data_IF_371884468124
#
_entry.id   IF_371884468124
#
_cell.length_a   1.000
_cell.length_b   1.000
_cell.length_c   1.000
_cell.angle_alpha   90.00
_cell.angle_beta   90.00
_cell.angle_gamma   90.00
#
_symmetry.space_group_name_H-M   'P 1'
#
loop_
_entity.id
_entity.type
_entity.pdbx_description
1 polymer ?
#
# COMPACT_ATOMS: atom_id res chain seq x y z
N UNK A 1 17.51 31.20 -6.81
CA UNK A 1 16.36 31.63 -6.56
C UNK A 1 16.48 31.05 -5.14
N UNK A 2 16.18 31.85 -3.77
CA UNK A 2 16.39 31.70 -2.58
C UNK A 2 15.06 30.62 -2.02
N UNK A 3 14.23 30.88 -2.77
CA UNK A 3 13.49 29.96 -1.77
C UNK A 3 13.30 28.28 -2.41
N UNK A 4 14.31 28.09 -3.34
CA UNK A 4 14.28 26.88 -3.59
C UNK A 4 15.49 26.37 -2.73
N UNK A 5 16.88 27.35 -2.18
CA UNK A 5 17.43 27.11 -1.80
C UNK A 5 16.99 26.04 0.14
N UNK A 6 16.02 27.83 0.42
CA UNK A 6 15.40 27.49 1.92
C UNK A 6 15.15 25.85 2.17
N UNK A 7 13.73 25.90 0.80
CA UNK A 7 13.08 24.50 0.97
C UNK A 7 14.12 22.80 1.08
N UNK A 8 15.25 23.02 0.40
CA UNK A 8 16.44 21.73 0.81
C UNK A 8 17.18 22.02 1.99
N UNK A 9 17.18 23.17 2.69
CA UNK A 9 17.83 23.17 3.58
C UNK A 9 16.68 22.44 5.00
N UNK A 10 15.32 22.92 5.12
CA UNK A 10 14.76 22.40 5.76
C UNK A 10 14.37 20.86 5.60
N UNK A 11 14.47 20.57 4.09
CA UNK A 11 14.14 18.54 4.36
C UNK A 11 15.49 17.85 4.58
N UNK A 12 16.85 18.64 4.54
CA UNK A 12 17.67 17.79 4.93
C UNK A 12 17.89 17.91 6.26
N UNK A 13 17.18 18.79 6.94
CA UNK A 13 17.05 18.79 8.65
C UNK A 13 16.24 17.04 9.12
N UNK A 14 15.19 17.13 8.20
CA UNK A 14 13.96 16.60 8.38
C UNK A 14 14.55 14.39 8.14
N UNK A 15 15.60 14.66 7.68
CA UNK A 15 16.31 13.34 6.96
C UNK A 15 17.13 12.63 8.02
N UNK A 16 16.77 11.64 8.34
CA UNK A 16 17.66 10.38 9.12
C UNK A 16 19.14 10.36 8.83
N UNK A 17 19.79 10.08 8.93
CA UNK A 17 21.19 9.99 9.00
C UNK A 17 22.05 8.64 7.94
N UNK A 18 20.47 7.33 8.21
CA UNK A 18 20.38 6.56 7.64
C UNK A 18 20.41 7.08 5.94
N UNK A 19 18.96 7.49 5.85
CA UNK A 19 18.30 7.90 4.25
C UNK A 19 19.46 8.99 3.97
N UNK A 20 20.32 9.70 4.13
CA UNK A 20 21.46 11.18 3.84
C UNK A 20 22.57 10.37 3.52
N UNK A 21 22.54 9.38 4.27
CA UNK A 21 24.10 8.54 3.62
C UNK A 21 23.64 8.32 2.32
N UNK A 22 22.62 7.24 2.22
CA UNK A 22 22.07 6.66 1.06
C UNK A 22 21.71 7.56 -0.46
N UNK A 23 21.60 8.60 -0.15
CA UNK A 23 21.11 9.79 -1.03
C UNK A 23 22.74 10.15 -0.97
N UNK A 24 23.18 10.88 -0.73
CA UNK A 24 25.10 11.57 -0.86
C UNK A 24 25.99 10.03 -1.26
N UNK A 25 25.38 9.07 -1.33
CA UNK A 25 26.69 7.82 -1.60
C UNK A 25 25.63 7.21 -3.08
N UNK A 26 24.38 8.22 -3.70
CA UNK A 26 23.65 7.73 -4.80
C UNK A 26 23.46 6.63 -4.95
N UNK A 27 22.97 6.17 -4.12
CA UNK A 27 22.24 4.81 -4.05
C UNK A 27 20.90 4.84 -3.80
N UNK A 28 20.17 6.23 -3.39
CA UNK A 28 18.86 6.63 -3.72
C UNK A 28 18.78 7.89 -3.93
N UNK A 29 17.67 7.97 -4.95
CA UNK A 29 17.43 9.43 -5.40
C UNK A 29 17.13 10.48 -4.73
N UNK A 30 17.38 11.40 -4.72
CA UNK A 30 16.98 12.56 -3.70
C UNK A 30 15.56 12.81 -3.96
N UNK A 31 15.10 12.96 -5.44
CA UNK A 31 13.73 13.46 -5.93
C UNK A 31 12.43 12.36 -5.26
N UNK A 32 12.72 11.51 -4.86
CA UNK A 32 12.09 10.29 -4.94
C UNK A 32 11.93 10.47 -3.28
N UNK A 33 12.82 10.96 -2.72
CA UNK A 33 12.47 11.13 -1.03
C UNK A 33 11.81 12.45 -0.90
N UNK A 34 12.02 13.60 -1.22
CA UNK A 34 11.17 14.77 -1.72
C UNK A 34 10.03 15.03 -1.76
N UNK A 35 9.45 14.05 -2.88
CA UNK A 35 8.35 14.05 -3.69
C UNK A 35 7.52 12.72 -3.57
N UNK A 36 8.25 11.38 -3.14
CA UNK A 36 7.60 10.15 -2.88
C UNK A 36 7.24 10.33 -1.40
N UNK A 37 8.36 9.96 -0.86
CA UNK A 37 8.45 9.96 0.98
C UNK A 37 7.84 10.79 1.68
N UNK A 38 8.43 11.40 1.70
CA UNK A 38 7.50 13.54 2.82
C UNK A 38 6.25 13.39 2.35
N UNK A 39 5.46 12.89 1.45
CA UNK A 39 3.96 12.35 1.77
C UNK A 39 3.45 11.86 2.96
N UNK A 40 4.00 10.95 3.03
CA UNK A 40 4.05 9.82 3.83
C UNK A 40 4.06 9.97 5.31
N UNK A 41 5.38 10.63 5.44
CA UNK A 41 5.65 11.27 6.36
C UNK A 41 4.71 12.30 6.96
N UNK A 42 4.53 13.37 6.24
CA UNK A 42 3.29 14.56 6.74
C UNK A 42 1.82 13.88 7.12
N UNK A 43 1.68 12.75 6.95
CA UNK A 43 0.79 12.01 7.75
C UNK A 43 1.56 11.27 8.67
N UNK A 44 0.67 11.65 10.29
CA UNK A 44 1.27 11.38 11.10
C UNK A 44 1.46 9.49 11.32
N UNK A 45 1.27 9.03 10.51
CA UNK A 45 0.96 7.15 10.62
C UNK A 45 1.90 6.52 10.47
N UNK A 46 3.57 7.65 9.75
CA UNK A 46 5.08 6.84 9.10
C UNK A 46 5.90 6.82 10.28
N UNK A 47 6.71 6.35 10.83
CA UNK A 47 7.75 6.66 11.75
C UNK A 47 8.99 6.85 10.87
N UNK A 48 9.89 7.92 11.36
CA UNK A 48 11.24 7.86 10.95
C UNK A 48 11.83 6.49 10.41
N UNK A 49 11.55 5.79 11.71
CA UNK A 49 12.24 4.27 11.57
C UNK A 49 11.56 3.42 10.26
N UNK A 50 10.33 3.63 9.91
CA UNK A 50 9.83 2.94 8.77
C UNK A 50 10.08 3.13 7.26
N UNK A 51 10.38 5.06 7.69
CA UNK A 51 11.42 4.85 6.03
C UNK A 51 12.70 5.00 5.91
N UNK A 52 13.71 4.63 7.41
CA UNK A 52 14.75 4.04 6.87
C UNK A 52 15.16 2.54 6.48
N UNK A 53 14.28 2.09 6.80
CA UNK A 53 13.80 0.55 6.58
C UNK A 53 13.11 0.24 5.19
N UNK A 54 12.56 1.33 4.80
CA UNK A 54 12.22 1.47 3.63
C UNK A 54 13.45 1.61 2.70
N UNK A 55 14.06 2.58 2.80
CA UNK A 55 15.17 2.98 1.92
C UNK A 55 16.15 2.10 2.22
N UNK A 56 16.40 1.81 3.34
CA UNK A 56 17.44 0.31 3.46
C UNK A 56 17.54 -0.29 2.35
N UNK A 57 15.83 -1.14 2.08
CA UNK A 57 15.54 -2.23 1.23
C UNK A 57 15.91 -2.01 0.22
N UNK A 58 15.40 -0.60 -0.33
CA UNK A 58 15.37 -0.28 -2.12
C UNK A 58 16.70 0.56 -2.62
N UNK A 59 17.60 0.94 -1.63
CA UNK A 59 19.01 1.57 -1.99
C UNK A 59 19.77 0.73 -2.69
N UNK A 60 20.02 1.21 -4.20
CA UNK A 60 21.49 0.49 -4.83
C UNK A 60 20.83 -0.86 -5.61
N UNK A 61 19.81 -0.76 -5.78
CA UNK A 61 18.79 -1.58 -6.42
C UNK A 61 18.77 -1.14 -8.09
N UNK A 62 19.12 0.14 -7.96
CA UNK A 62 18.95 0.21 -9.60
C UNK A 62 17.65 0.63 -10.03
N UNK A 63 16.56 0.99 -9.34
CA UNK A 63 15.61 1.03 -9.50
C UNK A 63 15.16 2.58 -10.13
N UNK A 64 13.92 2.61 -10.91
CA UNK A 64 13.29 4.04 -11.27
C UNK A 64 12.94 4.47 -10.31
N UNK A 65 12.70 6.30 -11.01
CA UNK A 65 11.62 6.61 -9.75
C UNK A 65 10.57 6.19 -9.78
N UNK A 66 9.89 6.21 -11.06
CA UNK A 66 8.11 5.43 -10.74
C UNK A 66 8.18 3.68 -10.54
N UNK A 67 9.51 3.12 -10.26
CA UNK A 67 9.52 1.72 -9.18
C UNK A 67 9.70 1.99 -8.24
N UNK A 68 9.94 3.17 -7.58
CA UNK A 68 10.35 3.11 -5.98
C UNK A 68 8.69 3.92 -5.63
N UNK A 69 8.59 5.01 -6.43
CA UNK A 69 7.24 5.48 -5.63
C UNK A 69 6.01 4.37 -5.73
N UNK A 70 5.62 3.46 -6.53
CA UNK A 70 4.92 2.41 -6.61
C UNK A 70 5.23 1.03 -5.35
N UNK A 71 6.69 0.91 -5.29
CA UNK A 71 7.21 0.43 -3.42
C UNK A 71 6.91 1.32 -2.81
N UNK A 72 6.82 2.46 -2.84
CA UNK A 72 6.70 3.36 -1.31
C UNK A 72 5.10 3.17 -1.28
N UNK A 73 4.21 3.68 -2.22
CA UNK A 73 2.75 2.78 -2.06
C UNK A 73 2.40 1.78 -1.62
N UNK A 74 2.90 0.77 -2.14
CA UNK A 74 2.59 -0.53 -1.59
C UNK A 74 3.19 -0.88 -0.30
N UNK A 75 4.10 -0.56 0.21
CA UNK A 75 5.03 -0.33 1.23
C UNK A 75 4.22 0.88 3.08
N UNK A 76 3.52 1.57 2.45
CA UNK A 76 2.94 2.41 3.79
C UNK A 76 1.95 2.06 3.27
N UNK A 77 1.06 2.17 2.57
CA UNK A 77 -0.58 1.91 2.47
C UNK A 77 -0.70 0.21 1.95
N UNK A 78 0.34 -0.45 1.63
CA UNK A 78 -0.06 -1.89 1.44
C UNK A 78 -0.38 -2.61 2.34
N UNK A 79 -0.21 -3.92 2.04
CA UNK A 79 -0.51 -5.23 3.29
C UNK A 79 1.00 -5.45 3.86
N UNK A 80 0.21 -6.55 4.98
CA UNK A 80 1.73 -6.70 6.06
C UNK A 80 2.54 -7.55 4.85
N UNK A 81 1.94 -8.19 4.05
CA UNK A 81 2.71 -9.52 3.05
C UNK A 81 3.45 -8.77 2.11
N UNK A 82 2.83 -7.52 1.46
CA UNK A 82 3.53 -6.83 0.17
C UNK A 82 5.18 -5.91 1.16
N UNK A 83 4.85 -5.52 2.46
CA UNK A 83 5.75 -4.85 3.55
C UNK A 83 6.49 -6.09 3.73
N UNK A 84 6.38 -7.08 3.99
CA UNK A 84 7.23 -8.10 4.60
C UNK A 84 8.60 -8.63 3.29
N UNK A 85 7.76 -8.69 2.37
CA UNK A 85 8.47 -8.82 0.94
C UNK A 85 9.46 -7.74 0.30
N UNK A 86 8.57 -6.60 0.21
CA UNK A 86 10.26 -5.73 0.25
C UNK A 86 11.38 -5.56 1.52
N UNK A 87 10.83 -5.66 2.79
CA UNK A 87 11.81 -6.04 3.37
C UNK A 87 13.12 -7.15 3.21
N UNK A 88 12.70 -8.24 2.95
CA UNK A 88 13.04 -9.08 2.74
C UNK A 88 13.68 -9.09 1.52
N UNK A 89 14.04 -8.38 0.81
CA UNK A 89 14.58 -8.01 -0.33
C UNK A 89 13.97 -8.89 -2.06
N UNK A 90 13.01 -9.40 -1.62
CA UNK A 90 12.49 -9.28 -2.91
C UNK A 90 11.13 -8.46 -3.67
N UNK A 91 12.14 -7.13 -3.98
CA UNK A 91 11.89 -6.38 -4.71
C UNK A 91 11.14 -6.26 -5.97
N UNK A 92 11.63 -7.15 -6.65
CA UNK A 92 11.43 -7.92 -8.12
C UNK A 92 9.69 -8.66 -8.28
N UNK A 93 9.33 -9.04 -7.32
CA UNK A 93 8.49 -9.64 -7.14
C UNK A 93 7.34 -9.02 -6.29
N UNK A 94 7.95 -7.83 -5.24
CA UNK A 94 6.69 -6.82 -5.15
C UNK A 94 6.85 -5.58 -6.28
N UNK A 95 7.04 -5.36 -7.14
CA UNK A 95 7.54 -4.19 -8.36
C UNK A 95 6.47 -5.55 -8.88
N UNK A 96 6.59 -6.79 -9.47
CA UNK A 96 5.76 -7.35 -10.51
C UNK A 96 4.04 -7.59 -10.00
N UNK A 97 3.77 -7.56 -8.49
CA UNK A 97 2.69 -7.67 -8.28
C UNK A 97 2.35 -6.57 -8.20
N UNK A 98 2.59 -5.30 -7.76
CA UNK A 98 2.13 -3.81 -7.74
C UNK A 98 2.30 -3.68 -9.25
N UNK A 99 3.10 -4.19 -10.48
CA UNK A 99 2.60 -3.95 -11.76
C UNK A 99 1.47 -4.41 -11.69
N UNK A 100 1.01 -5.90 -11.78
CA UNK A 100 0.28 -6.60 -11.96
C UNK A 100 -1.54 -5.92 -11.39
N UNK A 101 -1.48 -5.40 -10.28
CA UNK A 101 -2.23 -4.78 -10.02
C UNK A 101 -2.45 -3.14 -10.91
N UNK A 102 -1.46 -2.59 -11.26
CA UNK A 102 -1.48 -1.41 -12.40
C UNK A 102 -1.50 -1.49 -13.41
N UNK A 103 -1.02 -2.45 -14.37
CA UNK A 103 -0.82 -2.74 -15.72
C UNK A 103 -2.12 -3.39 -16.21
N UNK A 104 -2.95 -3.80 -15.26
CA UNK A 104 -4.54 -3.53 -16.10
C UNK A 104 -5.11 -2.39 -16.10
N UNK A 105 -4.49 -1.23 -15.76
CA UNK A 105 -4.73 0.11 -15.91
C UNK A 105 -4.70 0.71 -16.92
N UNK A 106 -3.68 0.23 -18.02
CA UNK A 106 -3.84 1.19 -19.35
C UNK A 106 -4.08 0.16 -20.26
N UNK A 107 -5.04 -0.56 -20.32
CA UNK A 107 -6.15 -1.30 -21.67
C UNK A 107 -6.97 -1.16 -21.29
N UNK A 108 -7.59 -0.78 -19.80
CA UNK A 108 -8.58 -1.46 -19.71
C UNK A 108 -10.15 -0.06 -19.85
N UNK A 109 -10.75 -0.07 -20.39
CA UNK A 109 -11.86 0.96 -20.53
C UNK A 109 -12.25 1.76 -19.03
N UNK A 110 -12.83 2.88 -18.89
CA UNK A 110 -13.35 3.43 -17.54
C UNK A 110 -14.11 2.16 -16.74
N UNK A 111 -14.89 1.69 -17.49
CA UNK A 111 -15.83 0.75 -16.89
C UNK A 111 -15.24 -0.45 -16.20
N UNK A 112 -13.52 -1.09 -16.84
CA UNK A 112 -13.60 -2.08 -16.45
C UNK A 112 -12.63 -1.83 -15.57
N UNK A 113 -11.86 -0.40 -15.23
CA UNK A 113 -10.98 0.44 -14.23
C UNK A 113 -11.71 0.08 -13.06
N UNK A 114 -13.29 0.49 -13.29
CA UNK A 114 -14.38 0.93 -12.10
C UNK A 114 -14.51 -0.37 -11.21
N UNK A 115 -14.53 -1.78 -12.22
CA UNK A 115 -15.24 -2.91 -11.55
C UNK A 115 -13.67 -3.41 -11.11
N UNK A 116 -12.61 -3.27 -10.97
CA UNK A 116 -11.40 -3.81 -10.66
C UNK A 116 -11.02 -3.13 -9.12
N UNK A 117 -11.52 -1.86 -9.47
CA UNK A 117 -11.75 -0.90 -8.28
C UNK A 117 -12.44 -1.70 -7.13
N UNK A 118 -13.51 -1.94 -7.88
CA UNK A 118 -14.62 -2.71 -6.68
C UNK A 118 -14.28 -3.83 -6.19
N UNK A 119 -13.76 -4.59 -6.91
CA UNK A 119 -13.14 -6.03 -6.75
C UNK A 119 -11.79 -5.98 -5.37
N UNK A 120 -11.21 -5.12 -5.70
CA UNK A 120 -10.25 -5.16 -4.49
C UNK A 120 -10.25 -3.91 -3.58
N UNK A 121 -11.74 -3.03 -3.30
CA UNK A 121 -12.18 -3.01 -2.19
C UNK A 121 -13.18 -4.17 -1.63
N UNK A 122 -13.63 -4.88 -2.30
CA UNK A 122 -14.32 -6.23 -2.02
C UNK A 122 -13.18 -7.19 -0.81
N UNK A 123 -12.25 -7.42 -1.67
CA UNK A 123 -11.02 -8.20 -0.99
C UNK A 123 -10.55 -7.44 -0.07
N UNK A 124 -10.46 -6.15 0.21
CA UNK A 124 -9.78 -5.50 1.11
C UNK A 124 -10.35 -5.57 1.97
N UNK A 125 -11.73 -5.47 2.50
CA UNK A 125 -13.18 -5.95 3.49
C UNK A 125 -13.27 -6.79 3.83
N UNK A 126 -13.16 -7.98 2.93
CA UNK A 126 -13.42 -9.36 3.35
C UNK A 126 -12.45 -9.22 4.50
N UNK A 127 -10.87 -9.52 3.41
CA UNK A 127 -9.73 -9.53 4.51
C UNK A 127 -10.20 -8.86 5.80
N UNK A 128 -10.14 -7.31 6.10
CA UNK A 128 -10.05 -6.59 7.02
C UNK A 128 -11.18 -7.07 8.26
N UNK A 129 -12.61 -8.00 8.07
CA UNK A 129 -13.61 -8.59 8.60
C UNK A 129 -13.33 -10.01 9.32
N UNK A 130 -12.47 -10.73 8.08
CA UNK A 130 -12.29 -12.27 8.70
C UNK A 130 -10.88 -11.93 9.23
N UNK A 131 -10.18 -10.77 9.63
CA UNK A 131 -8.92 -10.51 10.91
C UNK A 131 -9.86 -9.79 12.04
N UNK A 132 -10.88 -9.02 11.83
CA UNK A 132 -11.24 -8.05 12.81
C UNK A 132 -12.06 -9.48 13.72
N UNK A 133 -13.18 -10.09 12.72
CA UNK A 133 -14.16 -11.06 13.63
C UNK A 133 -13.09 -11.68 14.71
N UNK A 134 -12.15 -12.24 14.40
CA UNK A 134 -11.69 -13.16 15.70
C UNK A 134 -10.80 -12.64 17.05
N UNK A 135 -10.74 -10.87 17.05
CA UNK A 135 -10.80 -10.16 18.12
C UNK A 135 -11.45 -10.45 19.46
N UNK A 136 -11.15 -11.32 20.51
CA UNK A 136 -11.48 -11.68 21.91
C UNK A 136 -12.07 -10.39 22.10
N UNK A 137 -11.67 -9.21 22.01
CA UNK A 137 -12.44 -7.98 22.76
C UNK A 137 -13.80 -7.82 22.44
N UNK A 138 -14.26 -8.54 21.48
CA UNK A 138 -15.67 -8.13 20.62
C UNK A 138 -16.70 -8.73 21.69
N UNK A 139 -16.79 -8.89 22.41
CA UNK A 139 -18.05 -9.12 24.05
C UNK A 139 -18.71 -8.40 24.16
N UNK A 140 -19.22 -7.27 23.97
CA UNK A 140 -20.43 -6.37 24.15
C UNK A 140 -21.89 -7.23 23.64
N UNK A 141 -22.84 -7.32 24.25
CA UNK A 141 -24.19 -7.22 23.97
C UNK A 141 -24.72 -6.76 23.19
N UNK A 142 -24.63 -5.63 23.31
CA UNK A 142 -25.17 -4.77 21.86
C UNK A 142 -24.61 -4.68 20.68
N UNK A 143 -23.05 -5.02 20.34
CA UNK A 143 -22.48 -5.24 19.29
C UNK A 143 -22.58 -6.58 19.18
N UNK A 144 -23.11 -7.76 19.27
CA UNK A 144 -23.51 -8.83 19.30
C UNK A 144 -25.06 -9.08 18.23
N UNK A 145 -25.95 -8.18 18.94
CA UNK A 145 -26.86 -8.27 18.39
C UNK A 145 -27.05 -7.39 17.17
N UNK A 146 -26.51 -6.29 17.02
CA UNK A 146 -25.73 -5.91 15.59
C UNK A 146 -25.41 -6.28 14.60
N UNK A 147 -23.64 -6.69 15.03
CA UNK A 147 -23.38 -8.37 14.23
C UNK A 147 -24.05 -9.06 13.66
N UNK A 148 -25.17 -9.86 14.49
CA UNK A 148 -25.65 -10.77 14.16
C UNK A 148 -26.34 -10.20 12.58
N UNK A 149 -27.14 -9.41 12.98
CA UNK A 149 -28.18 -8.77 11.82
C UNK A 149 -26.95 -8.37 10.92
N UNK A 150 -26.30 -7.84 10.77
CA UNK A 150 -25.52 -7.45 9.43
C UNK A 150 -24.85 -8.55 8.89
N UNK A 151 -23.56 -9.29 9.95
CA UNK A 151 -23.35 -11.14 9.30
C UNK A 151 -24.55 -11.76 8.33
N UNK A 152 -25.84 -11.77 9.27
CA UNK A 152 -26.63 -12.24 8.48
C UNK A 152 -27.49 -11.62 7.52
N UNK A 153 -27.30 -10.83 6.84
CA UNK A 153 -27.17 -10.08 5.92
C UNK A 153 -25.94 -10.07 4.42
N UNK A 154 -24.53 -10.05 4.99
CA UNK A 154 -23.63 -10.50 4.24
C UNK A 154 -23.77 -12.12 3.71
N UNK A 155 -24.48 -12.69 4.68
CA UNK A 155 -24.26 -13.92 4.57
C UNK A 155 -25.53 -14.51 3.44
N UNK A 156 -26.42 -13.81 3.27
CA UNK A 156 -27.84 -13.71 2.49
C UNK A 156 -27.31 -13.58 1.21
N UNK A 157 -26.04 -12.37 0.76
CA UNK A 157 -25.64 -11.45 -0.06
C UNK A 157 -24.41 -12.31 -0.60
N UNK A 158 -24.03 -13.40 0.10
CA UNK A 158 -22.05 -13.91 -0.09
C UNK A 158 -22.61 -14.92 -1.26
N UNK A 159 -23.53 -15.53 -0.90
CA UNK A 159 -24.12 -16.76 -2.50
C UNK A 159 -24.22 -16.06 -3.89
N UNK A 160 -24.91 -14.87 -4.06
CA UNK A 160 -25.25 -13.89 -4.82
C UNK A 160 -23.92 -13.64 -5.53
N UNK A 161 -23.08 -13.19 -4.39
CA UNK A 161 -21.68 -12.30 -4.94
C UNK A 161 -20.75 -13.39 -5.43
N UNK A 162 -20.46 -14.71 -4.63
CA UNK A 162 -19.39 -15.54 -5.12
C UNK A 162 -19.98 -16.20 -6.51
N UNK A 163 -21.28 -16.62 -6.87
CA UNK A 163 -21.70 -16.73 -8.00
C UNK A 163 -21.15 -15.85 -8.96
N UNK A 164 -21.87 -14.29 -8.70
CA UNK A 164 -21.28 -13.17 -9.54
C UNK A 164 -19.22 -13.49 -9.64
N UNK A 165 -18.87 -13.25 -8.88
CA UNK A 165 -17.47 -13.42 -8.80
C UNK A 165 -16.46 -14.57 -9.72
N UNK A 166 -17.30 -16.05 -9.29
CA UNK A 166 -17.05 -17.17 -9.92
C UNK A 166 -17.19 -16.99 -11.56
N UNK A 167 -18.55 -16.57 -11.96
CA UNK A 167 -19.16 -16.18 -13.32
C UNK A 167 -17.69 -15.30 -14.28
N UNK A 168 -17.27 -14.19 -12.98
CA UNK A 168 -16.70 -13.04 -13.82
C UNK A 168 -15.06 -13.56 -14.12
N UNK A 169 -14.99 -14.76 -13.11
CA UNK A 169 -13.51 -15.30 -13.17
C UNK A 169 -13.40 -16.36 -14.14
N UNK A 170 -14.52 -17.21 -14.74
CA UNK A 170 -14.68 -18.29 -15.65
C UNK A 170 -14.60 -17.23 -17.16
N UNK A 171 -14.54 -16.03 -16.66
CA UNK A 171 -14.72 -15.14 -18.41
C UNK A 171 -13.21 -14.56 -18.22
N UNK A 172 -12.83 -14.43 -17.70
CA UNK A 172 -10.72 -13.79 -17.43
C UNK A 172 -9.89 -14.77 -17.96
#
# INVERSE_FOLDING_TARGET
SRAWVSVRAGIIKEMSGCVMDKIFSGRFPTYSYMYTLRQFMRINSVSKKDVDEFVSSVAGRNLSIRDIDMLANGYFKGSDEIRGQIKNGNIAWGLERLKASSAGATDCTQAEQRMLKDLEIAQKYMQRVSCKSRDQRLKAASFRAQANLLTGGILRQLHEFEKAVRELHDRC
#
